data_IF_291144511820
#
_entry.id   IF_291144511820
#
_cell.length_a   1.000
_cell.length_b   1.000
_cell.length_c   1.000
_cell.angle_alpha   90.00
_cell.angle_beta   90.00
_cell.angle_gamma   90.00
#
_symmetry.space_group_name_H-M   'P 1'
#
loop_
_entity.id
_entity.type
_entity.pdbx_description
1 polymer ?
#
# COMPACT_ATOMS: atom_id res chain seq x y z
N UNK A 1 0.76 -10.37 -6.43
CA UNK A 1 -0.20 -10.05 -5.40
C UNK A 1 -0.53 -8.86 -4.82
N UNK A 2 -1.43 -8.74 -4.52
CA UNK A 2 -1.58 -7.15 -3.64
C UNK A 2 -0.83 -7.38 -2.48
N UNK A 3 -0.21 -8.23 -1.81
CA UNK A 3 0.30 -8.31 -0.32
C UNK A 3 1.87 -7.86 -0.93
N UNK A 4 2.26 -8.19 -2.22
CA UNK A 4 3.06 -8.37 -2.62
C UNK A 4 3.48 -6.79 -2.95
N UNK A 5 2.52 -5.60 -3.73
CA UNK A 5 2.81 -4.50 -4.04
C UNK A 5 2.63 -3.88 -2.97
N UNK A 6 2.43 -4.18 -1.83
CA UNK A 6 2.23 -3.43 -0.56
C UNK A 6 3.49 -3.54 -0.27
N UNK A 7 4.64 -4.53 0.34
CA UNK A 7 5.95 -4.72 0.49
C UNK A 7 6.26 -3.31 -0.26
N UNK A 8 6.32 -3.11 -1.74
CA UNK A 8 7.45 -2.50 -2.22
C UNK A 8 7.16 -0.84 -1.96
N UNK A 9 5.81 -0.90 -1.28
CA UNK A 9 5.62 1.29 -0.76
C UNK A 9 7.09 1.44 -0.28
N UNK A 10 6.51 3.06 0.02
CA UNK A 10 7.53 3.83 0.06
C UNK A 10 7.29 4.05 1.59
N UNK A 11 8.26 4.35 2.63
CA UNK A 11 8.08 4.88 4.10
C UNK A 11 7.45 3.88 4.83
N UNK A 12 6.25 4.38 5.51
CA UNK A 12 5.29 4.62 6.24
C UNK A 12 4.52 3.19 5.80
N UNK A 13 4.09 3.64 4.46
CA UNK A 13 2.72 2.99 3.63
C UNK A 13 2.48 1.00 3.81
N UNK A 14 4.29 0.53 3.23
CA UNK A 14 3.75 -0.50 3.73
C UNK A 14 3.46 -1.55 5.15
N UNK A 15 3.43 -0.47 6.20
CA UNK A 15 3.32 -1.21 7.67
C UNK A 15 1.88 -1.17 7.90
N UNK A 16 1.37 0.58 7.31
CA UNK A 16 -0.02 0.53 7.36
C UNK A 16 -0.78 -0.02 6.71
N UNK A 17 -0.91 0.37 5.73
CA UNK A 17 -1.48 -1.43 4.44
C UNK A 17 -1.45 -2.53 5.09
N UNK A 18 -0.71 -3.08 5.70
CA UNK A 18 -0.15 -4.23 5.88
C UNK A 18 -1.58 -4.62 7.11
N UNK A 19 -1.33 -3.95 8.05
CA UNK A 19 -2.08 -3.62 9.18
C UNK A 19 -3.62 -3.60 8.53
N UNK A 20 -4.10 -2.78 8.37
CA UNK A 20 -5.25 -2.81 7.69
C UNK A 20 -5.75 -3.80 6.89
N UNK A 21 -4.64 -4.73 6.28
CA UNK A 21 -5.27 -6.37 5.34
C UNK A 21 -4.94 -7.65 6.16
N UNK A 22 -4.22 -7.01 7.35
CA UNK A 22 -4.58 -8.38 8.48
C UNK A 22 -6.16 -9.01 8.53
N UNK A 23 -5.51 -10.19 8.63
CA UNK A 23 -7.17 -11.43 8.99
C UNK A 23 -7.68 -10.78 10.53
N UNK A 24 -6.49 -10.22 11.55
CA UNK A 24 -7.33 -10.05 12.90
C UNK A 24 -8.57 -8.84 12.65
N UNK A 25 -8.46 -7.96 11.71
CA UNK A 25 -9.08 -6.97 11.64
C UNK A 25 -8.71 -5.88 12.67
N UNK A 26 -7.74 -5.38 12.57
CA UNK A 26 -7.41 -4.79 13.70
C UNK A 26 -8.26 -3.26 13.77
N UNK A 27 -8.65 -2.88 14.59
CA UNK A 27 -9.31 -1.33 14.88
C UNK A 27 -8.13 -0.27 14.58
N UNK A 28 -8.83 0.86 13.90
CA UNK A 28 -8.09 2.11 13.97
C UNK A 28 -7.02 2.38 15.20
N UNK A 29 -7.67 2.16 15.98
CA UNK A 29 -6.91 2.29 17.68
C UNK A 29 -5.50 1.77 17.93
N UNK A 30 -6.10 0.20 17.48
CA UNK A 30 -5.04 -0.47 17.21
C UNK A 30 -3.94 -0.10 16.20
N UNK A 31 -3.67 0.01 15.19
CA UNK A 31 -3.34 0.35 14.17
C UNK A 31 -2.78 1.42 14.69
N UNK A 32 -3.36 2.12 15.40
CA UNK A 32 -3.09 3.54 15.26
C UNK A 32 -1.49 3.47 16.88
N UNK A 33 -1.97 2.29 17.78
CA UNK A 33 -1.11 2.67 18.71
C UNK A 33 0.37 1.60 18.16
N UNK A 34 0.02 0.81 17.34
CA UNK A 34 0.81 -0.50 16.78
C UNK A 34 2.16 0.42 16.16
N UNK A 35 1.55 1.85 15.38
CA UNK A 35 2.58 2.15 14.43
C UNK A 35 3.03 3.70 14.89
N UNK A 36 2.51 3.52 16.46
CA UNK A 36 2.93 5.23 17.01
C UNK A 36 2.50 6.17 16.20
N UNK A 37 1.11 6.35 16.00
CA UNK A 37 0.82 7.34 15.62
C UNK A 37 -0.70 8.35 16.30
N UNK A 38 -0.98 8.84 15.47
CA UNK A 38 -2.45 9.81 16.25
C UNK A 38 -3.19 8.93 15.49
N UNK A 39 -4.32 8.17 16.23
CA UNK A 39 -5.57 7.94 15.62
C UNK A 39 -6.15 9.03 14.42
N UNK A 40 -6.04 10.15 14.89
CA UNK A 40 -6.72 11.02 13.68
C UNK A 40 -5.79 10.69 13.05
N UNK A 41 -4.57 10.93 12.57
CA UNK A 41 -3.44 10.74 11.48
C UNK A 41 -3.80 9.42 10.61
N UNK A 42 -4.73 8.40 10.69
CA UNK A 42 -5.04 7.38 9.68
C UNK A 42 -5.72 7.90 8.69
N UNK A 43 -6.68 8.37 8.62
CA UNK A 43 -7.50 8.84 7.21
C UNK A 43 -6.89 9.36 6.23
N UNK A 44 -5.43 10.48 6.81
CA UNK A 44 -4.82 11.23 5.69
C UNK A 44 -3.35 10.36 5.22
N UNK A 45 -3.07 9.56 6.13
CA UNK A 45 -2.13 8.54 5.55
C UNK A 45 -2.50 7.90 4.80
N UNK A 46 -3.60 6.50 5.20
CA UNK A 46 -4.47 6.15 4.59
C UNK A 46 -4.98 6.32 2.56
N UNK A 47 -5.45 8.18 2.91
CA UNK A 47 -5.33 8.25 1.61
C UNK A 47 -4.24 8.44 0.70
N UNK A 48 -3.41 9.20 1.07
CA UNK A 48 -1.85 9.36 0.63
C UNK A 48 -1.34 8.00 0.81
N UNK A 49 -1.12 6.73 1.48
CA UNK A 49 -0.63 5.18 0.99
C UNK A 49 -1.21 4.69 0.00
N UNK A 50 -2.75 4.57 -0.41
CA UNK A 50 -3.74 4.03 -1.32
C UNK A 50 -2.93 4.74 -2.92
N UNK A 51 -3.06 6.19 -2.34
CA UNK A 51 -2.47 6.80 -3.70
C UNK A 51 -1.29 6.47 -3.97
N UNK A 52 -0.42 6.22 -3.66
CA UNK A 52 1.22 5.70 -3.78
C UNK A 52 0.66 4.35 -4.59
N UNK A 53 0.10 3.66 -3.99
CA UNK A 53 -0.01 1.87 -4.53
C UNK A 53 -1.06 2.01 -5.80
N UNK A 54 -2.04 3.28 -6.18
CA UNK A 54 -2.63 3.47 -7.29
C UNK A 54 -1.89 3.53 -8.37
N UNK A 55 -0.80 4.99 -8.12
CA UNK A 55 0.40 5.07 -8.83
C UNK A 55 1.08 4.10 -9.75
N UNK A 56 1.80 3.25 -8.52
CA UNK A 56 2.63 1.91 -8.98
C UNK A 56 2.38 0.81 -9.38
N UNK A 57 0.88 0.38 -9.13
CA UNK A 57 0.04 -0.51 -9.96
C UNK A 57 -0.14 0.08 -11.33
N UNK A 58 -0.57 1.24 -11.74
CA UNK A 58 -0.72 1.98 -12.97
C UNK A 58 0.40 1.18 -13.96
N UNK A 59 1.50 1.81 -13.08
CA UNK A 59 2.48 2.18 -14.16
C UNK A 59 2.96 0.97 -14.29
N UNK A 60 2.84 -0.37 -13.40
CA UNK A 60 3.27 -2.06 -14.24
C UNK A 60 2.37 -2.33 -15.06
N UNK A 61 0.83 -2.19 -14.58
CA UNK A 61 -0.30 -2.13 -15.50
C UNK A 61 0.09 -1.60 -17.07
N UNK A 62 0.25 -0.97 -17.32
CA UNK A 62 0.66 0.49 -18.45
C UNK A 62 1.88 0.24 -19.00
N UNK A 63 2.69 -0.07 -18.30
CA UNK A 63 4.26 -0.71 -19.10
C UNK A 63 3.68 -1.67 -20.08
N UNK A 64 4.21 -1.93 -21.69
CA UNK A 64 3.72 -2.99 -22.20
C UNK A 64 4.80 -4.07 -22.13
N UNK A 65 4.61 -5.34 -21.89
CA UNK A 65 5.57 -6.10 -22.28
C UNK A 65 6.04 -5.87 -23.36
N UNK A 66 8.14 -5.91 -23.10
CA UNK A 66 8.99 -5.99 -24.09
C UNK A 66 8.84 -7.26 -24.60
N UNK A 67 8.00 -7.82 -25.34
CA UNK A 67 7.54 -8.35 -26.19
C UNK A 67 8.09 -8.04 -27.64
N UNK A 68 9.55 -8.08 -28.22
CA UNK A 68 9.57 -9.22 -28.57
C UNK A 68 9.91 -9.25 -30.20
N UNK A 69 10.83 -8.27 -31.12
CA UNK A 69 10.56 -8.18 -32.65
C UNK A 69 11.07 -9.71 -33.13
N UNK A 70 9.95 -10.63 -33.25
CA UNK A 70 9.93 -11.74 -34.49
C UNK A 70 10.63 -11.30 -35.89
N UNK A 71 11.63 -12.41 -36.34
CA UNK A 71 12.11 -11.44 -37.51
C UNK A 71 11.17 -12.58 -38.93
#
# INVERSE_FOLDING_TARGET
TLRAAVRRLPGRCPALLTAMLSRSDPTYREIAGQLGMSQGSLGPVRSRCLGCLRRMLTAEVAAPEPWGKER
#
